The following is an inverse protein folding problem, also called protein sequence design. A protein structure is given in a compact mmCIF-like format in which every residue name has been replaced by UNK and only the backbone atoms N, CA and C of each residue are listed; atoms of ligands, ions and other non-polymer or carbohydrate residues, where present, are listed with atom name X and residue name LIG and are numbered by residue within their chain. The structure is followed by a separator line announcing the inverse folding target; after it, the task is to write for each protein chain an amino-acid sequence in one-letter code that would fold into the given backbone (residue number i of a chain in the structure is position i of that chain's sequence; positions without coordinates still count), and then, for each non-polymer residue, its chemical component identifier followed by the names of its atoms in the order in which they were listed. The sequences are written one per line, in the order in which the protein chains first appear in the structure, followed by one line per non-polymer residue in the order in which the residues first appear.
data_IF_846210665293
#
_entry.id   IF_846210665293
#
_cell.length_a   1.000
_cell.length_b   1.000
_cell.length_c   1.000
_cell.angle_alpha   90.00
_cell.angle_beta   90.00
_cell.angle_gamma   90.00
#
_symmetry.space_group_name_H-M   'P 1'
#
loop_
_entity.id
_entity.type
_entity.pdbx_description
1 polymer ?
#
# COMPACT_ATOMS: atom_id res chain seq x y z
N UNK A 1 -18.06 30.26 8.46
CA UNK A 1 -17.99 30.47 7.67
C UNK A 1 -18.94 29.04 7.11
N UNK A 2 -20.09 29.30 6.15
CA UNK A 2 -20.61 28.01 5.93
C UNK A 2 -19.67 26.97 4.60
N UNK A 3 -19.42 26.28 5.28
CA UNK A 3 -18.43 25.26 4.29
C UNK A 3 -19.48 24.95 3.39
N UNK A 4 -19.11 25.43 1.86
CA UNK A 4 -20.12 24.77 1.26
C UNK A 4 -19.37 23.14 0.32
N UNK A 5 -20.34 22.55 0.63
CA UNK A 5 -20.16 20.86 0.26
C UNK A 5 -20.86 20.78 -1.45
N UNK A 6 -19.79 20.61 -2.18
CA UNK A 6 -20.04 20.23 -3.97
C UNK A 6 -21.16 19.20 -4.02
N UNK A 7 -21.96 19.13 -4.66
CA UNK A 7 -23.02 18.35 -5.21
C UNK A 7 -22.56 17.04 -5.47
N UNK A 8 -21.41 16.14 -5.77
CA UNK A 8 -20.79 14.92 -5.58
C UNK A 8 -20.89 14.35 -4.45
N UNK A 9 -20.18 15.71 -3.25
CA UNK A 9 -19.62 14.72 -2.32
C UNK A 9 -21.08 15.21 -1.06
N UNK A 10 -22.30 15.67 -1.69
CA UNK A 10 -23.34 16.11 -0.98
C UNK A 10 -24.02 14.46 -1.28
N UNK A 11 -24.49 14.25 -2.67
CA UNK A 11 -24.89 13.05 -3.09
C UNK A 11 -24.43 11.65 -2.66
N UNK A 12 -23.03 11.68 -2.87
CA UNK A 12 -22.26 9.99 -1.91
C UNK A 12 -22.62 10.15 -0.51
N UNK A 13 -22.65 11.27 0.49
CA UNK A 13 -22.38 11.26 2.13
C UNK A 13 -24.78 10.64 1.80
N UNK A 14 -25.24 11.01 0.89
CA UNK A 14 -26.66 10.93 1.53
C UNK A 14 -27.14 9.91 0.56
N UNK A 15 -26.56 9.05 -0.26
CA UNK A 15 -26.44 7.46 -0.57
C UNK A 15 -25.77 6.85 0.41
N UNK A 16 -24.53 6.50 0.51
CA UNK A 16 -24.56 6.22 1.58
C UNK A 16 -24.93 5.98 3.21
N UNK A 17 -25.57 7.17 4.08
CA UNK A 17 -26.31 7.06 4.76
C UNK A 17 -27.47 6.70 4.65
N UNK A 18 -28.60 6.47 3.39
CA UNK A 18 -29.94 5.90 3.33
C UNK A 18 -29.16 4.83 3.14
N UNK A 19 -28.05 4.25 2.40
CA UNK A 19 -27.43 2.60 2.85
C UNK A 19 -27.38 1.87 3.74
N UNK A 20 -27.17 2.88 4.60
CA UNK A 20 -27.07 2.87 6.20
C UNK A 20 -25.18 2.34 6.51
N UNK A 21 -24.40 2.51 5.39
CA UNK A 21 -22.94 2.35 5.16
C UNK A 21 -21.98 3.76 5.77
N UNK A 22 -20.94 3.93 6.17
CA UNK A 22 -20.27 4.29 5.95
C UNK A 22 -19.53 5.16 4.84
N UNK A 23 -19.93 6.57 4.71
CA UNK A 23 -19.55 7.19 3.38
C UNK A 23 -17.73 7.29 3.25
N UNK A 24 -17.04 7.09 2.18
CA UNK A 24 -15.63 7.08 1.25
C UNK A 24 -15.38 8.49 1.44
N UNK A 25 -16.56 8.87 0.79
CA UNK A 25 -16.36 10.60 0.14
C UNK A 25 -16.98 11.75 1.40
N UNK A 26 -16.69 13.00 1.51
CA UNK A 26 -16.85 13.86 2.42
C UNK A 26 -17.52 13.49 3.82
N UNK A 27 -16.57 12.72 4.39
CA UNK A 27 -16.65 12.45 5.65
C UNK A 27 -16.44 13.60 7.12
N UNK A 28 -15.08 14.50 6.18
CA UNK A 28 -15.12 15.40 7.02
C UNK A 28 -16.30 16.31 7.23
N UNK A 29 -17.25 16.84 6.70
CA UNK A 29 -18.75 17.07 6.41
C UNK A 29 -19.73 17.00 7.50
N UNK A 30 -19.56 15.41 7.81
CA UNK A 30 -20.56 14.81 9.14
C UNK A 30 -19.93 14.68 10.38
N UNK A 31 -18.27 14.56 10.29
CA UNK A 31 -17.41 14.56 11.38
C UNK A 31 -17.56 15.33 12.24
N UNK A 32 -18.05 14.76 13.76
CA UNK A 32 -18.81 15.56 14.95
C UNK A 32 -17.97 14.78 15.99
N UNK A 33 -17.53 15.68 16.99
CA UNK A 33 -17.38 15.29 17.81
C UNK A 33 -15.76 13.68 17.75
N UNK A 34 -15.23 13.98 18.95
CA UNK A 34 -14.00 12.85 18.34
C UNK A 34 -12.48 12.99 18.37
N UNK A 35 -12.63 14.67 18.23
CA UNK A 35 -11.51 15.30 18.13
C UNK A 35 -9.84 15.09 18.87
N UNK A 36 -10.62 14.39 19.77
CA UNK A 36 -9.35 14.31 20.95
C UNK A 36 -8.71 12.90 20.44
N UNK A 37 -9.65 11.76 19.87
CA UNK A 37 -9.12 10.80 19.31
C UNK A 37 -8.42 10.80 17.65
N UNK A 38 -9.01 11.13 16.97
CA UNK A 38 -8.49 11.57 15.30
C UNK A 38 -7.34 12.41 15.69
N UNK A 39 -7.02 13.54 16.35
CA UNK A 39 -5.64 14.00 16.54
C UNK A 39 -4.92 13.39 17.47
N UNK A 40 -4.96 12.12 18.21
CA UNK A 40 -4.17 11.29 18.77
C UNK A 40 -3.55 10.48 17.44
N UNK A 41 -4.30 10.19 16.44
CA UNK A 41 -3.58 9.57 15.31
C UNK A 41 -3.57 10.06 14.14
N UNK A 42 -3.45 11.54 14.36
CA UNK A 42 -2.89 12.31 13.67
C UNK A 42 -1.57 12.57 14.37
N UNK A 43 -1.30 12.59 15.52
CA UNK A 43 -0.23 12.67 16.49
C UNK A 43 0.76 11.05 15.62
N UNK A 44 0.16 9.51 15.53
CA UNK A 44 0.98 9.04 15.45
C UNK A 44 1.25 8.91 13.78
N UNK A 45 0.52 9.28 13.07
CA UNK A 45 0.84 9.61 11.84
C UNK A 45 2.16 10.53 11.65
N UNK A 46 2.56 11.74 12.49
CA UNK A 46 3.57 12.68 12.40
C UNK A 46 4.91 11.63 12.93
N UNK A 47 4.50 10.95 13.64
CA UNK A 47 5.93 9.98 14.37
C UNK A 47 6.39 9.16 13.09
N UNK A 48 5.30 8.43 12.37
CA UNK A 48 5.50 7.63 11.37
C UNK A 48 6.19 8.49 10.09
N UNK A 49 6.00 9.31 9.75
CA UNK A 49 7.21 10.21 9.09
C UNK A 49 7.74 10.74 9.61
N UNK A 50 8.04 10.91 10.86
CA UNK A 50 9.78 10.59 11.59
C UNK A 50 9.94 9.39 11.27
N UNK A 51 10.07 8.37 10.85
CA UNK A 51 10.77 7.55 10.93
C UNK A 51 10.35 6.59 12.37
N UNK A 52 9.50 6.79 13.07
CA UNK A 52 8.59 5.73 14.13
C UNK A 52 7.70 4.73 14.07
N UNK A 53 7.43 3.87 14.29
CA UNK A 53 6.07 3.41 14.31
C UNK A 53 4.96 3.70 15.50
N UNK A 54 3.64 3.19 15.28
CA UNK A 54 2.95 3.68 16.01
C UNK A 54 1.85 2.31 16.09
N UNK A 55 1.19 1.69 17.10
CA UNK A 55 0.16 0.87 16.96
C UNK A 55 -1.25 1.02 17.92
N UNK A 56 -2.12 0.90 18.26
CA UNK A 56 -3.30 1.42 18.58
C UNK A 56 -4.92 0.43 17.83
N UNK A 57 -5.08 -0.31 19.78
CA UNK A 57 -6.36 -0.84 19.38
C UNK A 57 -7.64 0.11 19.48
N UNK A 58 -8.52 0.18 18.80
CA UNK A 58 -9.75 0.95 18.97
C UNK A 58 -10.92 0.15 19.01
N UNK A 59 -11.37 0.28 20.17
CA UNK A 59 -12.21 -0.85 21.41
C UNK A 59 -13.62 0.31 21.55
N UNK A 60 -14.69 -0.41 20.97
CA UNK A 60 -16.20 -0.07 21.20
C UNK A 60 -16.83 -0.86 21.23
N UNK A 61 -18.14 -0.85 21.69
CA UNK A 61 -19.50 -1.55 21.09
C UNK A 61 -20.02 -1.27 19.84
N UNK A 62 -20.74 -2.30 19.34
CA UNK A 62 -21.57 -2.38 18.13
C UNK A 62 -21.97 -0.69 17.91
N UNK A 63 -22.15 -0.36 16.55
CA UNK A 63 -22.80 1.24 16.62
C UNK A 63 -22.34 2.45 17.21
N UNK A 64 -21.10 2.03 17.88
CA UNK A 64 -20.12 3.34 18.64
C UNK A 64 -19.25 4.31 17.22
N UNK A 65 -19.65 3.81 16.18
CA UNK A 65 -18.96 5.15 15.37
C UNK A 65 -17.38 3.91 14.83
N UNK A 66 -17.03 3.02 15.22
CA UNK A 66 -15.43 2.50 14.95
C UNK A 66 -14.86 2.86 13.66
N UNK A 67 -16.19 1.93 12.82
CA UNK A 67 -15.98 2.31 11.23
C UNK A 67 -15.63 3.86 10.44
N UNK A 68 -16.58 4.66 11.14
CA UNK A 68 -16.56 5.91 11.12
C UNK A 68 -15.44 6.50 11.43
N UNK A 69 -14.50 6.32 12.60
CA UNK A 69 -13.39 6.53 12.84
C UNK A 69 -11.88 6.24 11.95
N UNK A 70 -12.57 4.62 11.69
CA UNK A 70 -11.09 4.16 11.16
C UNK A 70 -11.20 5.04 9.23
N UNK A 71 -12.50 5.31 8.83
CA UNK A 71 -12.43 5.76 7.73
C UNK A 71 -12.22 7.20 7.74
N UNK A 72 -12.07 7.85 8.72
CA UNK A 72 -11.76 9.12 8.83
C UNK A 72 -10.63 9.27 8.99
N UNK A 73 -9.65 8.43 9.77
CA UNK A 73 -8.22 8.52 9.88
C UNK A 73 -7.48 7.63 8.36
N UNK A 74 -8.32 6.74 7.39
CA UNK A 74 -7.90 6.10 6.36
C UNK A 74 -7.65 7.25 5.71
N UNK A 75 -8.66 8.74 5.33
CA UNK A 75 -9.08 9.60 4.38
C UNK A 75 -7.72 10.78 4.88
N UNK A 76 -7.74 10.94 6.22
CA UNK A 76 -6.62 11.70 6.54
C UNK A 76 -5.25 11.55 5.84
N UNK A 77 -4.93 10.17 5.87
CA UNK A 77 -3.63 9.60 6.19
C UNK A 77 -3.29 9.49 4.57
N UNK A 78 -3.99 8.98 3.85
CA UNK A 78 -3.91 9.05 1.99
C UNK A 78 -4.06 10.85 1.28
N UNK A 79 -4.65 11.83 2.25
CA UNK A 79 -4.23 13.35 1.89
C UNK A 79 -3.03 13.44 2.37
N UNK A 80 -2.31 12.91 3.67
CA UNK A 80 -0.61 13.27 3.99
C UNK A 80 -0.14 12.18 3.00
N UNK A 81 -0.47 11.79 1.76
CA UNK A 81 0.71 10.62 1.31
C UNK A 81 0.72 9.34 2.05
N UNK A 82 -0.15 8.87 2.53
CA UNK A 82 0.34 7.69 3.49
C UNK A 82 -0.22 6.80 2.49
N UNK A 83 0.28 5.45 2.25
CA UNK A 83 -0.41 4.38 1.67
C UNK A 83 -1.21 3.53 2.85
N UNK A 84 -2.32 3.15 2.07
CA UNK A 84 -3.11 2.20 3.27
C UNK A 84 -3.60 1.16 2.83
N UNK A 85 -3.53 0.13 3.55
CA UNK A 85 -4.40 -0.98 3.16
C UNK A 85 -5.22 -1.67 4.53
N UNK A 86 -6.40 -2.72 4.02
CA UNK A 86 -7.15 -2.69 5.13
C UNK A 86 -7.43 -4.26 4.94
N UNK A 87 -7.69 -4.86 6.17
CA UNK A 87 -8.31 -6.42 5.88
C UNK A 87 -9.79 -6.67 6.97
N UNK A 88 -10.40 -7.26 6.71
CA UNK A 88 -11.30 -7.91 7.54
C UNK A 88 -11.30 -9.24 8.30
N UNK A 89 -10.61 -9.41 9.19
CA UNK A 89 -10.33 -10.88 9.93
C UNK A 89 -11.67 -11.51 9.83
N UNK A 90 -11.51 -12.58 9.87
CA UNK A 90 -12.42 -13.72 9.60
C UNK A 90 -12.11 -14.76 9.81
N UNK A 91 -12.58 -16.15 10.06
CA UNK A 91 -12.15 -17.70 10.41
C UNK A 91 -11.36 -18.35 9.13
N UNK A 92 -11.24 -17.38 7.84
CA UNK A 92 -10.77 -18.16 6.92
C UNK A 92 -9.13 -16.87 6.94
N UNK A 93 -9.15 -15.85 7.41
CA UNK A 93 -8.28 -14.47 7.22
C UNK A 93 -8.23 -14.38 8.91
N UNK A 94 -7.09 -14.70 9.18
CA UNK A 94 -6.39 -14.56 10.80
C UNK A 94 -4.89 -14.18 10.55
N UNK A 95 -4.53 -13.66 11.65
CA UNK A 95 -3.17 -12.99 12.14
C UNK A 95 -2.26 -13.98 12.04
N UNK A 96 -2.51 -14.95 12.70
CA UNK A 96 -2.21 -16.31 12.86
C UNK A 96 -2.37 -17.55 12.79
N UNK A 97 -2.22 -18.38 12.34
CA UNK A 97 -2.61 -19.77 12.16
C UNK A 97 -2.01 -20.49 10.89
N UNK A 98 -2.55 -22.07 10.91
CA UNK A 98 -2.23 -22.67 9.61
C UNK A 98 -3.37 -22.65 8.60
N UNK A 99 -2.68 -23.13 7.37
CA UNK A 99 -3.70 -23.76 6.69
C UNK A 99 -3.94 -22.25 5.67
N UNK A 100 -3.30 -21.59 5.47
CA UNK A 100 -3.59 -20.35 4.67
C UNK A 100 -3.92 -19.10 4.98
N UNK A 101 -4.39 -19.12 6.08
CA UNK A 101 -4.84 -18.02 7.15
C UNK A 101 -4.19 -16.67 7.10
N UNK A 102 -3.03 -17.05 7.13
CA UNK A 102 -2.07 -15.67 7.44
C UNK A 102 -1.87 -15.35 5.64
N UNK A 103 -1.61 -15.97 5.13
CA UNK A 103 -1.24 -15.53 3.14
C UNK A 103 -2.64 -15.34 2.97
N UNK A 104 -3.88 -15.94 3.32
CA UNK A 104 -5.19 -14.62 3.06
C UNK A 104 -5.46 -13.93 3.56
N UNK A 105 -5.22 -12.96 4.85
CA UNK A 105 -5.01 -11.75 5.05
C UNK A 105 -3.97 -11.28 4.45
N UNK A 106 -3.02 -11.08 4.01
CA UNK A 106 -2.40 -10.47 3.20
C UNK A 106 -2.90 -10.67 2.16
N UNK A 107 -3.11 -11.38 1.35
CA UNK A 107 -3.78 -11.10 0.01
C UNK A 107 -5.28 -10.21 0.25
N UNK A 108 -5.72 -9.98 1.45
CA UNK A 108 -6.77 -9.13 0.98
C UNK A 108 -5.70 -7.43 1.56
N UNK A 109 -5.27 -7.71 2.00
CA UNK A 109 -4.16 -6.02 2.42
C UNK A 109 -3.74 -5.51 1.11
N UNK A 110 -3.34 -6.53 0.66
CA UNK A 110 -2.68 -6.03 -0.86
C UNK A 110 -4.06 -5.70 -2.14
N UNK A 111 -5.00 -6.40 -1.58
CA UNK A 111 -6.16 -6.26 -2.55
C UNK A 111 -6.61 -4.87 -2.41
N UNK A 112 -6.53 -3.93 -0.88
CA UNK A 112 -7.10 -3.17 -0.65
C UNK A 112 -6.25 -2.29 -0.80
N UNK A 113 -5.01 -2.39 -0.65
CA UNK A 113 -4.22 -1.48 -0.68
C UNK A 113 -4.48 0.02 -1.41
N UNK A 114 -4.38 0.83 -0.67
CA UNK A 114 -4.81 2.19 -1.40
C UNK A 114 -4.20 3.72 -1.21
N UNK A 115 -3.95 4.17 -2.01
CA UNK A 115 -3.35 5.51 -2.30
C UNK A 115 -4.62 6.79 -2.59
N UNK A 116 -3.99 7.98 -2.18
CA UNK A 116 -4.48 9.59 -2.89
C UNK A 116 -5.19 9.47 -4.27
N UNK A 117 -4.83 8.74 -5.06
CA UNK A 117 -4.97 8.23 -6.18
C UNK A 117 -5.94 7.43 -6.68
N UNK A 118 -5.76 6.36 -5.87
CA UNK A 118 -6.38 5.16 -5.79
C UNK A 118 -7.04 4.74 -4.66
N UNK A 119 -8.04 5.35 -4.18
CA UNK A 119 -8.42 5.43 -3.02
C UNK A 119 -9.60 3.56 -2.54
N UNK A 120 -9.93 3.28 -3.58
CA UNK A 120 -10.87 1.93 -3.54
C UNK A 120 -10.01 0.72 -3.61
N UNK A 121 -8.48 0.63 -3.86
CA UNK A 121 -7.86 -0.43 -3.49
C UNK A 121 -7.21 -0.79 -4.75
N UNK A 122 -5.99 -2.14 -4.66
CA UNK A 122 -5.42 -2.22 -6.05
C UNK A 122 -4.60 -1.41 -6.71
N UNK A 123 -3.91 -0.86 -5.48
CA UNK A 123 -3.09 0.65 -5.83
C UNK A 123 -1.47 0.09 -6.01
N UNK A 124 -1.01 -1.38 -5.88
CA UNK A 124 -0.26 -1.94 -5.85
C UNK A 124 0.59 -1.32 -7.32
N UNK A 125 0.39 -2.16 -8.65
CA UNK A 125 1.21 -1.30 -9.70
C UNK A 125 1.23 0.26 -9.56
N UNK A 126 0.18 0.66 -9.47
CA UNK A 126 0.22 2.46 -9.58
C UNK A 126 1.43 2.82 -8.71
N UNK A 127 1.50 2.22 -7.76
CA UNK A 127 2.86 2.46 -6.58
C UNK A 127 3.77 2.57 -7.61
N UNK A 128 4.43 1.19 -8.01
CA UNK A 128 5.44 0.55 -8.94
C UNK A 128 5.44 1.70 -9.68
N UNK A 129 4.80 2.17 -10.55
CA UNK A 129 4.59 3.10 -11.71
C UNK A 129 5.34 4.31 -11.46
N UNK A 130 4.46 5.19 -10.57
CA UNK A 130 5.01 6.43 -9.97
C UNK A 130 6.07 6.79 -9.46
N UNK A 131 6.25 5.15 -8.86
CA UNK A 131 7.88 5.63 -8.06
C UNK A 131 9.01 5.44 -9.39
N UNK A 132 8.78 4.42 -10.21
CA UNK A 132 9.74 4.56 -11.21
C UNK A 132 9.48 5.95 -11.76
N UNK A 133 8.35 6.48 -12.36
CA UNK A 133 8.25 7.83 -13.63
C UNK A 133 9.17 8.74 -12.25
N UNK A 134 8.73 8.65 -11.12
CA UNK A 134 9.65 10.06 -9.88
C UNK A 134 10.83 9.86 -10.50
N UNK A 135 11.78 8.43 -10.62
CA UNK A 135 13.00 8.45 -10.72
C UNK A 135 13.37 8.90 -12.33
N UNK A 136 12.56 8.53 -13.15
CA UNK A 136 12.71 8.88 -14.22
C UNK A 136 12.84 10.58 -14.49
N UNK A 137 11.51 11.15 -14.10
CA UNK A 137 11.49 12.35 -14.02
C UNK A 137 12.98 13.36 -13.21
N UNK A 138 13.46 12.67 -12.81
CA UNK A 138 14.33 13.66 -11.27
C UNK A 138 15.95 13.67 -12.18
N UNK A 139 16.08 11.81 -12.92
CA UNK A 139 17.34 11.87 -13.11
C UNK A 139 17.06 12.63 -14.96
N UNK A 140 16.10 13.02 -14.97
CA UNK A 140 16.26 13.56 -16.90
C UNK A 140 16.22 14.82 -16.23
N UNK A 141 15.78 15.66 -15.45
CA UNK A 141 15.87 16.84 -14.94
C UNK A 141 17.66 17.12 -14.73
N UNK A 142 17.75 16.28 -13.73
CA UNK A 142 19.43 16.42 -13.15
C UNK A 142 20.84 16.40 -14.25
N UNK A 143 20.61 15.48 -15.26
CA UNK A 143 21.80 15.35 -16.04
C UNK A 143 20.95 15.61 -17.45
N UNK A 144 20.01 16.04 -17.62
CA UNK A 144 19.47 17.20 -18.90
C UNK A 144 19.28 16.22 -19.93
N UNK A 145 18.77 14.81 -19.89
CA UNK A 145 18.43 13.88 -20.48
C UNK A 145 16.82 13.91 -21.02
N UNK A 146 16.75 12.78 -22.37
CA UNK A 146 15.36 13.11 -22.87
C UNK A 146 14.34 11.64 -22.24
N UNK A 147 13.69 11.73 -22.78
CA UNK A 147 12.38 10.43 -22.08
C UNK A 147 13.76 8.80 -22.55
N UNK A 148 13.29 9.20 -23.98
CA UNK A 148 13.75 8.12 -24.88
C UNK A 148 15.23 7.56 -24.84
N UNK A 149 16.32 8.06 -23.79
CA UNK A 149 17.49 8.28 -24.26
C UNK A 149 17.73 7.15 -23.21
N UNK A 150 18.76 6.20 -23.87
CA UNK A 150 19.05 4.81 -23.32
C UNK A 150 20.20 5.68 -22.06
N UNK A 151 20.45 6.34 -21.58
CA UNK A 151 21.54 6.72 -20.97
C UNK A 151 20.92 7.19 -19.86
N UNK A 152 19.23 7.74 -19.60
CA UNK A 152 18.51 7.64 -18.55
C UNK A 152 17.82 6.21 -18.41
N UNK A 153 17.41 5.15 -19.25
CA UNK A 153 17.11 3.87 -19.00
C UNK A 153 18.33 3.39 -17.57
N UNK A 154 19.99 3.48 -18.28
CA UNK A 154 20.43 2.71 -17.49
C UNK A 154 20.32 3.83 -16.14
N UNK A 155 20.42 5.06 -16.15
CA UNK A 155 20.65 5.86 -14.52
C UNK A 155 19.76 5.39 -13.71
N UNK A 156 18.30 5.10 -14.61
CA UNK A 156 16.98 4.61 -13.54
C UNK A 156 17.57 3.28 -12.90
N UNK A 157 17.89 2.50 -14.04
CA UNK A 157 17.89 1.02 -13.86
C UNK A 157 19.23 1.32 -12.55
N UNK A 158 20.29 2.03 -12.44
CA UNK A 158 21.18 2.25 -11.48
C UNK A 158 21.12 2.31 -9.86
N UNK A 159 19.71 3.89 -10.19
CA UNK A 159 19.09 4.21 -8.99
C UNK A 159 18.24 3.09 -8.37
N UNK A 160 17.53 2.49 -9.05
CA UNK A 160 16.77 1.22 -8.87
C UNK A 160 17.52 0.18 -7.79
N UNK A 161 18.73 -0.35 -8.25
CA UNK A 161 19.26 -1.07 -7.76
C UNK A 161 19.80 -0.83 -6.55
N UNK A 162 20.46 0.10 -6.40
CA UNK A 162 20.97 1.10 -4.97
C UNK A 162 19.74 1.11 -3.62
N UNK A 163 18.24 1.55 -4.41
CA UNK A 163 17.30 1.05 -3.71
C UNK A 163 16.78 0.07 -3.19
N UNK A 164 17.10 -1.04 -3.86
CA UNK A 164 16.99 -2.34 -3.64
C UNK A 164 17.76 -3.17 -3.19
N UNK A 165 19.38 -2.61 -2.80
CA UNK A 165 20.45 -3.32 -2.24
C UNK A 165 20.27 -2.96 -0.86
N UNK A 166 19.60 -2.11 -0.77
CA UNK A 166 19.06 -1.49 1.28
C UNK A 166 17.94 -2.68 1.59
N UNK A 167 17.10 -3.18 0.63
CA UNK A 167 16.21 -3.41 1.08
C UNK A 167 16.62 -5.06 1.22
N UNK A 168 17.85 -5.47 0.36
CA UNK A 168 17.84 -6.94 -0.06
C UNK A 168 19.15 -7.28 1.85
N UNK A 169 19.34 -6.98 2.54
CA UNK A 169 19.89 -6.77 3.85
C UNK A 169 18.80 -7.64 4.65
N UNK A 170 17.44 -6.96 4.55
CA UNK A 170 16.47 -7.43 5.17
C UNK A 170 15.79 -9.17 4.84
N UNK A 171 15.69 -9.71 5.96
CA UNK A 171 15.08 -10.74 5.71
C UNK A 171 13.61 -11.20 4.61
N UNK A 172 14.23 -12.06 3.68
CA UNK A 172 13.49 -11.97 2.69
C UNK A 172 13.79 -10.83 1.41
N UNK A 173 14.90 -10.19 1.41
CA UNK A 173 14.82 -8.91 0.90
C UNK A 173 15.31 -9.16 -0.62
N UNK A 174 16.12 -10.05 -0.20
CA UNK A 174 16.65 -10.24 -2.19
C UNK A 174 15.76 -11.13 -2.78
N UNK A 175 14.56 -11.60 -2.28
CA UNK A 175 13.77 -12.28 -3.73
C UNK A 175 12.60 -10.83 -3.92
N UNK A 176 12.28 -10.25 -2.59
CA UNK A 176 11.79 -9.28 -2.52
C UNK A 176 12.08 -7.96 -3.64
N UNK A 177 13.34 -8.01 -3.39
CA UNK A 177 14.31 -6.97 -4.82
C UNK A 177 14.63 -7.50 -5.94
N UNK A 178 14.22 -9.05 -6.25
CA UNK A 178 14.42 -9.29 -7.75
C UNK A 178 13.11 -9.21 -8.64
N UNK A 179 12.19 -9.14 -7.51
CA UNK A 179 10.90 -9.34 -7.96
C UNK A 179 10.67 -7.67 -8.94
N UNK A 180 10.64 -6.94 -7.71
CA UNK A 180 10.74 -5.51 -7.90
C UNK A 180 11.89 -5.11 -9.30
N UNK A 181 12.81 -5.72 -9.27
CA UNK A 181 13.78 -5.49 -10.45
C UNK A 181 12.98 -6.31 -11.86
N UNK A 182 12.60 -7.36 -10.86
CA UNK A 182 11.67 -7.84 -12.39
C UNK A 182 10.33 -7.18 -13.64
N UNK A 183 10.05 -6.93 -12.55
CA UNK A 183 8.58 -5.40 -12.51
C UNK A 183 9.18 -4.11 -13.66
N UNK A 184 10.23 -4.07 -13.40
CA UNK A 184 11.07 -2.53 -14.05
C UNK A 184 11.79 -2.91 -15.23
N UNK A 185 12.30 -4.57 -15.20
CA UNK A 185 13.21 -5.31 -16.35
C UNK A 185 11.60 -5.78 -17.55
N UNK A 186 10.58 -5.93 -17.24
CA UNK A 186 9.08 -6.40 -17.95
C UNK A 186 8.81 -4.65 -18.54
N UNK A 187 8.71 -3.61 -17.84
CA UNK A 187 8.22 -2.24 -17.98
C UNK A 187 9.24 -1.45 -18.82
N UNK A 188 10.15 -1.37 -18.80
CA UNK A 188 11.48 -0.88 -20.00
C UNK A 188 11.99 -1.66 -21.00
N UNK A 189 11.19 -3.42 -20.90
CA UNK A 189 11.73 -3.80 -22.34
C UNK A 189 10.32 -4.32 -23.19
N UNK A 190 9.20 -4.07 -22.48
CA UNK A 190 7.40 -4.26 -22.97
C UNK A 190 7.23 -5.00 -22.69
N UNK A 191 7.60 -5.68 -21.57
CA UNK A 191 7.43 -7.57 -21.17
C UNK A 191 6.54 -7.45 -20.60
N UNK A 192 5.34 -7.38 -20.98
CA UNK A 192 4.03 -7.76 -20.29
C UNK A 192 3.57 -8.80 -19.27
N UNK A 193 4.11 -10.15 -19.51
CA UNK A 193 4.48 -11.21 -18.78
C UNK A 193 5.22 -11.67 -17.49
N UNK A 194 6.79 -10.74 -17.92
CA UNK A 194 7.53 -10.45 -16.69
C UNK A 194 6.96 -9.57 -15.62
N UNK A 195 5.91 -8.34 -16.20
CA UNK A 195 5.05 -7.67 -15.42
C UNK A 195 3.93 -8.21 -14.32
N UNK A 196 3.54 -9.10 -15.49
CA UNK A 196 2.36 -9.91 -14.36
C UNK A 196 3.03 -10.80 -13.64
N UNK A 197 3.95 -11.52 -14.04
CA UNK A 197 4.53 -12.58 -13.20
C UNK A 197 4.92 -11.89 -11.36
N UNK A 198 5.62 -10.59 -11.65
CA UNK A 198 5.66 -9.67 -10.88
C UNK A 198 4.74 -9.43 -9.96
N UNK A 199 3.82 -9.09 -10.59
CA UNK A 199 2.47 -8.78 -9.83
C UNK A 199 1.85 -9.58 -9.32
N UNK A 200 1.92 -11.01 -9.47
CA UNK A 200 1.26 -12.08 -8.60
C UNK A 200 2.41 -12.66 -7.44
N UNK A 201 3.14 -12.32 -7.62
CA UNK A 201 4.63 -12.66 -7.17
C UNK A 201 4.34 -12.04 -5.80
N UNK A 202 3.91 -10.00 -6.07
CA UNK A 202 4.01 -9.54 -4.85
C UNK A 202 2.45 -9.76 -3.81
N UNK A 203 1.36 -10.25 -4.79
CA UNK A 203 0.09 -10.29 -4.48
C UNK A 203 -0.08 -11.93 -3.43
N UNK A 204 1.39 -12.24 -3.75
CA UNK A 204 1.27 -13.87 -3.18
C UNK A 204 0.36 -14.85 -3.78
N UNK A 205 0.27 -14.29 -5.42
CA UNK A 205 -0.88 -15.20 -5.73
C UNK A 205 -0.01 -16.71 -6.28
N UNK A 206 0.91 -17.23 -6.37
CA UNK A 206 1.84 -17.88 -6.68
C UNK A 206 1.66 -19.66 -5.17
N UNK A 207 1.22 -20.52 -6.11
CA UNK A 207 0.68 -21.52 -5.69
C UNK A 207 1.88 -22.57 -5.01
N UNK A 208 3.47 -22.48 -5.46
CA UNK A 208 4.62 -23.16 -5.40
C UNK A 208 5.67 -22.49 -5.45
N UNK A 209 6.63 -22.65 -5.23
CA UNK A 209 8.40 -22.57 -5.05
C UNK A 209 8.67 -22.41 -6.69
N UNK A 210 8.25 -23.76 -7.17
CA UNK A 210 8.57 -24.23 -8.03
C UNK A 210 7.73 -23.47 -9.29
N UNK A 211 6.82 -23.25 -9.42
CA UNK A 211 6.13 -22.30 -10.48
C UNK A 211 6.68 -21.20 -10.47
N UNK A 212 7.02 -19.95 -9.12
CA UNK A 212 7.57 -19.32 -9.09
C UNK A 212 8.83 -18.73 -9.77
N UNK A 213 9.86 -19.87 -9.32
CA UNK A 213 10.90 -20.02 -10.09
C UNK A 213 11.09 -20.01 -11.47
N UNK A 214 10.02 -20.29 -11.82
CA UNK A 214 9.90 -20.46 -13.65
C UNK A 214 9.74 -19.16 -14.32
N UNK A 215 8.95 -18.54 -13.60
CA UNK A 215 8.97 -17.20 -14.23
C UNK A 215 9.98 -15.63 -13.48
N UNK A 216 10.42 -16.29 -12.57
CA UNK A 216 10.97 -15.28 -11.28
C UNK A 216 12.15 -15.22 -11.02
N UNK A 217 13.08 -14.94 -11.24
CA UNK A 217 14.58 -14.95 -10.12
C UNK A 217 14.24 -15.20 -8.76
N UNK A 218 13.23 -15.86 -8.10
CA UNK A 218 13.31 -16.04 -6.65
C UNK A 218 13.66 -17.32 -6.15
N UNK A 219 13.81 -17.45 -4.86
CA UNK A 219 14.12 -18.58 -4.25
C UNK A 219 12.87 -19.03 -2.59
N UNK A 220 11.93 -18.14 -2.84
CA UNK A 220 10.55 -17.95 -1.88
C UNK A 220 9.91 -17.44 -2.97
N UNK A 221 8.62 -17.57 -1.79
CA UNK A 221 6.96 -17.18 -2.40
C UNK A 221 6.41 -16.37 -0.82
N UNK A 222 5.86 -15.60 -1.20
CA UNK A 222 4.87 -15.26 0.25
C UNK A 222 3.96 -16.53 0.88
N UNK A 223 3.89 -16.92 1.95
CA UNK A 223 3.11 -17.91 2.67
C UNK A 223 2.67 -17.53 4.16
N UNK A 224 1.93 -18.62 4.86
CA UNK A 224 1.94 -18.27 6.02
C UNK A 224 2.91 -18.06 7.15
N UNK A 225 4.12 -17.97 6.43
CA UNK A 225 5.18 -18.02 7.64
C UNK A 225 5.82 -17.04 7.51
N UNK A 226 6.31 -16.17 6.48
CA UNK A 226 6.76 -14.91 6.02
C UNK A 226 5.81 -13.92 5.56
N UNK A 227 4.72 -13.83 5.64
CA UNK A 227 3.66 -13.01 5.17
C UNK A 227 4.11 -11.21 5.61
N UNK A 228 4.31 -11.61 7.05
CA UNK A 228 4.38 -10.33 7.75
C UNK A 228 6.01 -10.07 7.59
N UNK A 229 7.01 -10.43 7.51
CA UNK A 229 8.31 -10.18 6.69
C UNK A 229 7.78 -9.40 5.51
N UNK A 230 7.42 -9.91 4.64
CA UNK A 230 7.15 -9.09 3.31
C UNK A 230 6.12 -7.78 3.29
N UNK A 231 5.47 -7.91 4.34
CA UNK A 231 4.52 -6.32 4.63
C UNK A 231 5.78 -5.24 5.44
N UNK A 232 6.37 -5.99 6.04
CA UNK A 232 7.82 -5.13 6.65
C UNK A 232 8.86 -4.17 5.31
N UNK A 233 8.72 -5.61 4.43
CA UNK A 233 9.55 -5.09 3.45
C UNK A 233 8.72 -3.90 2.32
N UNK A 234 7.33 -4.41 2.50
CA UNK A 234 6.54 -2.92 1.25
C UNK A 234 6.37 -1.92 1.99
N UNK A 235 6.19 -1.93 3.68
CA UNK A 235 6.23 -0.51 4.20
C UNK A 235 7.73 0.09 4.67
N UNK A 236 8.64 -0.24 4.18
CA UNK A 236 9.98 0.36 4.03
C UNK A 236 10.27 0.70 2.38
N UNK A 237 9.96 0.05 1.55
CA UNK A 237 9.63 0.48 0.05
C UNK A 237 8.75 1.33 -0.44
N UNK A 238 7.03 1.48 0.48
CA UNK A 238 6.47 2.46 0.29
C UNK A 238 7.34 4.10 0.47
N UNK A 239 8.06 3.74 1.95
CA UNK A 239 8.81 5.11 2.19
C UNK A 239 10.28 5.51 1.35
N UNK A 240 10.47 4.10 0.26
CA UNK A 240 11.58 4.52 -0.73
C UNK A 240 10.79 5.02 -1.90
N UNK A 241 9.73 4.59 -1.96
CA UNK A 241 8.70 5.08 -3.16
C UNK A 241 8.12 6.75 -2.69
N UNK A 242 8.63 7.24 -1.90
CA UNK A 242 8.41 8.73 -1.84
C UNK A 242 6.68 8.79 -1.07
N UNK A 243 6.54 8.02 -0.68
CA UNK A 243 5.15 7.94 0.29
C UNK A 243 5.66 7.93 1.92
N UNK A 244 4.53 8.49 2.46
CA UNK A 244 5.28 9.26 4.10
C UNK A 244 5.53 7.77 4.86
N UNK A 245 4.41 6.61 4.63
CA UNK A 245 4.53 5.83 5.43
C UNK A 245 3.17 4.60 5.11
N UNK A 246 2.97 3.43 5.44
CA UNK A 246 2.29 2.57 5.71
C UNK A 246 1.48 2.63 7.03
N UNK A 247 0.13 2.71 6.71
CA UNK A 247 -1.28 2.53 7.48
C UNK A 247 -1.63 1.19 7.54
N UNK A 248 -1.96 0.38 8.20
CA UNK A 248 -2.74 -0.70 7.83
C UNK A 248 -3.78 -0.85 8.96
N UNK A 249 -4.84 -1.19 8.35
CA UNK A 249 -5.77 -1.69 9.35
C UNK A 249 -6.19 -2.64 9.62
N UNK A 250 -6.65 -3.66 10.46
CA UNK A 250 -7.36 -4.76 10.83
C UNK A 250 -8.55 -4.48 11.64
N UNK A 251 -9.63 -4.59 11.29
CA UNK A 251 -10.71 -4.43 12.04
C UNK A 251 -11.39 -6.47 12.15
N UNK A 252 -11.83 -6.75 13.41
CA UNK A 252 -12.34 -7.75 13.62
C UNK A 252 -13.94 -7.82 13.71
N UNK A 253 -14.85 -7.49 12.47
CA UNK A 253 -15.87 -7.47 12.00
C UNK A 253 -17.56 -7.78 13.21
#
# INVERSE_FOLDING_TARGET
MAVTINRRESAALINSLTAGVVPRIGLRHIAVGRHGEVNAFLQDLATIEDGGAAFRFVCGQYGSGKSFLLQTIRNNAMERSFVVMDADLSPERRLTGAGGQGLATYRELIQHLSTRTRPEGSALESILQKWIASMQTTIAKEENLQVNDPALIKAVSEKIAEVLSELSEMAYGFAFSNVIDSYWKGMKNGDDALKTSALRWLRGEYANKTEAKRELPVDSIIDDQNWYEFLKLFALFVKKAGYKGLLVFIDEG
#
